data_IF_960091726454
#
_entry.id   IF_960091726454
#
_cell.length_a   1.000
_cell.length_b   1.000
_cell.length_c   1.000
_cell.angle_alpha   90.00
_cell.angle_beta   90.00
_cell.angle_gamma   90.00
#
_symmetry.space_group_name_H-M   'P 1'
#
loop_
_entity.id
_entity.type
_entity.pdbx_description
1 polymer ?
#
# COMPACT_ATOMS: atom_id res chain seq x y z
N UNK A 1 10.70 3.80 4.38
CA UNK A 1 9.45 3.74 3.14
C UNK A 1 8.63 4.27 3.70
N UNK A 2 8.02 4.38 4.95
CA UNK A 2 6.87 5.19 5.21
C UNK A 2 6.42 6.68 4.62
N UNK A 3 7.33 7.45 4.41
CA UNK A 3 7.24 8.40 3.96
C UNK A 3 6.75 8.41 2.10
N UNK A 4 7.14 7.54 1.62
CA UNK A 4 6.39 7.30 -0.06
C UNK A 4 5.32 6.54 0.39
N UNK A 5 4.96 5.53 1.34
CA UNK A 5 3.95 4.93 1.46
C UNK A 5 2.99 6.16 1.37
N UNK A 6 3.06 7.42 2.40
CA UNK A 6 2.40 8.21 2.78
C UNK A 6 1.44 9.10 1.40
N UNK A 7 2.98 9.11 0.60
CA UNK A 7 2.63 9.53 -0.76
C UNK A 7 1.80 8.91 -1.75
N UNK A 8 1.91 7.84 -1.74
CA UNK A 8 0.99 7.23 -2.52
C UNK A 8 -0.19 6.75 -2.12
N UNK A 9 -0.91 6.47 -0.98
CA UNK A 9 -1.68 7.06 -0.52
C UNK A 9 -2.77 8.21 -0.67
N UNK A 10 -2.06 9.02 -0.75
CA UNK A 10 -2.44 10.94 -1.08
C UNK A 10 -2.64 10.72 -2.58
N UNK A 11 -2.11 10.01 -3.35
CA UNK A 11 -2.31 10.01 -4.75
C UNK A 11 -3.40 8.66 -4.97
N UNK A 12 -4.28 8.18 -4.32
CA UNK A 12 -5.50 6.99 -4.31
C UNK A 12 -4.78 5.82 -4.69
N UNK A 13 -3.78 5.46 -4.20
CA UNK A 13 -3.12 3.89 -4.39
C UNK A 13 -3.90 3.56 -2.58
N UNK A 14 -4.13 2.48 -2.91
CA UNK A 14 -4.29 1.81 -1.55
C UNK A 14 -3.58 0.20 -1.48
N UNK A 15 -2.58 -0.19 -0.49
CA UNK A 15 -2.04 -0.57 -0.09
C UNK A 15 -2.39 -1.74 0.84
N UNK A 16 -1.99 -2.70 0.32
CA UNK A 16 -2.99 -4.14 0.68
C UNK A 16 -1.79 -5.35 1.50
N UNK A 17 -0.53 -4.97 1.03
CA UNK A 17 0.43 -5.99 1.58
C UNK A 17 1.70 -5.04 1.80
N UNK A 18 2.70 -5.33 2.06
CA UNK A 18 4.06 -4.55 2.57
C UNK A 18 4.85 -6.16 2.72
N UNK A 19 6.21 -5.90 2.13
CA UNK A 19 7.08 -7.09 2.55
C UNK A 19 8.31 -5.98 2.38
N UNK A 20 9.22 -6.32 3.45
CA UNK A 20 10.76 -6.11 3.22
C UNK A 20 11.65 -7.27 2.51
N UNK A 21 12.67 -6.81 1.52
CA UNK A 21 13.33 -7.77 1.23
C UNK A 21 14.64 -8.08 1.68
N UNK A 22 14.56 -7.91 3.09
CA UNK A 22 15.39 -8.49 3.89
C UNK A 22 15.32 -9.96 3.92
N UNK A 23 16.71 -11.10 3.85
CA UNK A 23 17.96 -10.48 4.18
C UNK A 23 18.53 -10.11 2.92
N UNK A 24 18.23 -9.94 1.68
CA UNK A 24 18.83 -10.01 0.70
C UNK A 24 19.47 -8.23 0.15
N UNK A 25 18.22 -7.16 0.81
CA UNK A 25 18.44 -5.74 0.18
C UNK A 25 17.84 -5.28 1.27
N UNK A 26 18.73 -4.70 2.21
CA UNK A 26 18.69 -4.20 3.21
C UNK A 26 17.46 -2.38 3.25
N UNK A 27 16.90 -1.82 3.69
CA UNK A 27 16.42 -0.92 3.80
C UNK A 27 15.28 -0.83 2.81
N UNK A 28 14.81 -1.74 2.07
CA UNK A 28 14.01 -1.51 0.43
C UNK A 28 12.66 -3.00 1.05
N UNK A 29 11.66 -1.88 0.66
CA UNK A 29 10.51 -2.93 0.88
C UNK A 29 9.41 -2.71 -0.43
N UNK A 30 8.71 -4.09 -0.89
CA UNK A 30 7.87 -4.02 -2.03
C UNK A 30 6.37 -3.70 -1.31
N UNK A 31 5.53 -3.02 -2.29
CA UNK A 31 5.00 -2.40 -1.26
C UNK A 31 3.24 -3.14 -2.45
N UNK A 32 2.08 -3.62 -2.05
CA UNK A 32 1.69 -4.20 -3.25
C UNK A 32 -0.05 -4.15 -2.84
N UNK A 33 -0.62 -3.61 -3.88
CA UNK A 33 -2.31 -2.35 -3.55
C UNK A 33 -2.82 -2.20 -4.43
N UNK A 34 -4.01 -1.96 -4.79
CA UNK A 34 -4.69 -1.62 -5.97
C UNK A 34 -5.07 0.09 -6.19
N UNK A 35 -4.86 0.82 -7.16
CA UNK A 35 -4.89 1.68 -7.79
C UNK A 35 -6.20 2.33 -8.13
N UNK A 36 -7.26 3.27 -7.25
CA UNK A 36 -7.97 4.33 -7.32
C UNK A 36 -9.58 3.06 -7.04
N UNK A 37 -9.09 2.04 -6.59
CA UNK A 37 -10.18 0.70 -5.88
C UNK A 37 -10.93 1.67 -5.51
N UNK A 38 -12.29 0.80 -6.14
CA UNK A 38 -13.71 1.36 -5.83
C UNK A 38 -14.10 0.86 -4.15
N UNK A 39 -14.49 2.51 -3.33
CA UNK A 39 -14.31 2.32 -2.39
C UNK A 39 -16.21 0.94 -2.07
N UNK A 40 -15.64 0.27 -1.34
CA UNK A 40 -16.67 -0.82 -1.01
C UNK A 40 -18.07 -0.06 -0.11
N UNK A 41 -19.19 -0.51 -0.72
CA UNK A 41 -20.53 0.19 -0.40
C UNK A 41 -20.38 -0.16 0.94
N UNK A 42 -20.54 0.02 2.02
CA UNK A 42 -21.39 -0.29 3.75
C UNK A 42 -22.26 -0.48 2.98
N UNK A 43 -22.47 -2.03 3.08
CA UNK A 43 -23.98 -2.77 3.69
C UNK A 43 -24.54 -2.58 4.73
N UNK A 44 -25.81 -1.35 4.39
CA UNK A 44 -25.89 -1.39 6.16
C UNK A 44 -26.78 -1.96 6.36
N UNK A 45 -26.86 -2.90 7.30
CA UNK A 45 -27.84 -3.96 8.14
C UNK A 45 -29.08 -3.41 8.87
#
# INVERSE_FOLDING_TARGET
FDSEVNKLKADQFKPIEQITLEPFERDHACVIGGYRMPKKKKVAE
#
